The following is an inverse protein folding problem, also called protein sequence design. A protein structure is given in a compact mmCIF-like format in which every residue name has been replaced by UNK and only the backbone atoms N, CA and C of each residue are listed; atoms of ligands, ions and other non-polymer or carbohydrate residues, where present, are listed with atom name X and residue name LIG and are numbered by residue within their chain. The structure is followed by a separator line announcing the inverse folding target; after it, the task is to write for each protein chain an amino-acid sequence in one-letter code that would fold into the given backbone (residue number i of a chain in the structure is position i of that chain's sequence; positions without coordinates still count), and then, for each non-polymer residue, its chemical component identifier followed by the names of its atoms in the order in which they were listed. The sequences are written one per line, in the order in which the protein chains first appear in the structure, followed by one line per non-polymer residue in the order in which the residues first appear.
data_IF_822581400891
#
_entry.id   IF_822581400891
#
_cell.length_a   1.000
_cell.length_b   1.000
_cell.length_c   1.000
_cell.angle_alpha   90.00
_cell.angle_beta   90.00
_cell.angle_gamma   90.00
#
_symmetry.space_group_name_H-M   'P 1'
#
loop_
_entity.id
_entity.type
_entity.pdbx_description
1 polymer ?
#
# COMPACT_ATOMS: atom_id res chain seq x y z
N UNK A 1 27.01 18.41 8.04
CA UNK A 1 25.99 17.13 7.65
C UNK A 1 24.68 17.59 7.87
N UNK A 2 24.25 18.75 8.17
CA UNK A 2 22.51 19.25 7.82
C UNK A 2 22.43 19.47 6.27
N UNK A 3 23.18 19.44 5.51
CA UNK A 3 22.83 20.28 4.05
C UNK A 3 22.29 19.06 3.11
N UNK A 4 21.94 17.74 3.52
CA UNK A 4 21.56 16.23 2.63
C UNK A 4 20.25 16.09 3.51
N UNK A 5 19.63 16.86 4.49
CA UNK A 5 18.30 16.54 5.36
C UNK A 5 17.64 17.05 3.98
N UNK A 6 17.54 18.47 3.48
CA UNK A 6 16.19 18.85 2.83
C UNK A 6 16.61 18.12 1.29
N UNK A 7 17.60 18.19 0.99
CA UNK A 7 17.04 17.17 -0.28
C UNK A 7 16.41 15.93 0.06
N UNK A 8 17.32 14.96 0.98
CA UNK A 8 16.57 13.68 1.02
C UNK A 8 14.96 13.72 1.79
N UNK A 9 14.25 14.99 2.64
CA UNK A 9 12.66 15.20 2.96
C UNK A 9 12.11 15.11 1.52
N UNK A 10 12.65 16.36 0.50
CA UNK A 10 11.71 16.48 -0.96
C UNK A 10 11.98 15.03 -1.76
N UNK A 11 13.00 14.06 -1.38
CA UNK A 11 13.33 12.97 -2.24
C UNK A 11 11.92 12.45 -2.07
N UNK A 12 12.06 12.02 -0.34
CA UNK A 12 10.85 10.86 0.29
C UNK A 12 9.63 11.66 0.11
N UNK A 13 8.78 13.31 -0.08
CA UNK A 13 8.02 13.78 -0.20
C UNK A 13 7.45 13.05 -1.78
N UNK A 14 8.42 13.57 -2.47
CA UNK A 14 8.25 13.07 -3.95
C UNK A 14 7.87 11.75 -4.67
N UNK A 15 8.46 11.47 -3.75
CA UNK A 15 8.38 9.77 -3.70
C UNK A 15 6.98 8.94 -3.44
N UNK A 16 6.25 9.50 -2.31
CA UNK A 16 5.62 9.03 -1.23
C UNK A 16 4.66 10.00 -2.43
N UNK A 17 4.42 11.25 -2.70
CA UNK A 17 3.93 11.60 -3.64
C UNK A 17 3.38 10.92 -5.27
N UNK A 18 4.73 10.39 -5.51
CA UNK A 18 4.31 9.80 -6.90
C UNK A 18 3.49 8.37 -6.49
N UNK A 19 3.96 7.22 -5.06
CA UNK A 19 3.16 6.22 -4.82
C UNK A 19 1.70 6.59 -5.00
N UNK A 20 1.25 7.56 -3.90
CA UNK A 20 0.01 8.07 -3.80
C UNK A 20 -0.91 8.27 -5.19
N UNK A 21 -0.53 9.42 -5.86
CA UNK A 21 -1.31 10.00 -7.33
C UNK A 21 -0.42 9.65 -8.67
N UNK A 22 0.77 9.12 -8.00
CA UNK A 22 1.29 9.02 -9.96
C UNK A 22 0.59 7.85 -10.67
N UNK A 23 0.64 7.88 -12.07
CA UNK A 23 0.14 6.96 -13.20
C UNK A 23 0.58 6.17 -13.33
N UNK A 24 1.48 4.90 -12.59
CA UNK A 24 1.75 3.98 -12.84
C UNK A 24 0.98 2.62 -12.46
N UNK A 25 1.13 1.95 -13.09
CA UNK A 25 0.53 0.44 -12.80
C UNK A 25 0.21 0.18 -11.29
N UNK A 26 -0.80 0.03 -10.63
CA UNK A 26 -1.06 -0.63 -9.21
C UNK A 26 -0.12 -1.63 -8.89
N UNK A 27 0.35 -3.00 -9.76
CA UNK A 27 1.42 -3.87 -9.60
C UNK A 27 2.71 -2.99 -9.58
N UNK A 28 3.18 -2.58 -10.55
CA UNK A 28 4.50 -1.35 -10.39
C UNK A 28 4.91 -0.86 -9.13
N UNK A 29 3.95 -0.14 -8.52
CA UNK A 29 3.68 0.97 -7.12
C UNK A 29 4.14 -0.41 -6.53
N UNK A 30 3.15 -1.51 -6.00
CA UNK A 30 3.26 -2.75 -5.35
C UNK A 30 4.76 -3.44 -5.21
N UNK A 31 5.50 -3.29 -6.10
CA UNK A 31 6.79 -3.79 -6.27
C UNK A 31 7.58 -2.55 -5.24
N UNK A 32 7.31 -1.62 -6.32
CA UNK A 32 8.42 -0.49 -5.85
C UNK A 32 8.40 0.12 -4.29
N UNK A 33 6.69 -0.44 -3.68
CA UNK A 33 6.54 -0.22 -2.18
C UNK A 33 7.67 -1.22 -1.51
N UNK A 34 7.10 -2.50 -1.89
CA UNK A 34 7.64 -3.34 -1.23
C UNK A 34 9.41 -3.48 -1.11
N UNK A 35 10.08 -2.75 -2.37
CA UNK A 35 11.58 -3.06 -2.13
C UNK A 35 12.06 -1.60 -2.00
N UNK A 36 11.10 -0.30 -1.54
CA UNK A 36 11.49 0.51 -0.59
C UNK A 36 11.30 0.58 0.97
N UNK A 37 10.47 -0.63 1.26
CA UNK A 37 10.74 -1.03 2.64
C UNK A 37 11.35 -1.51 2.94
N UNK A 38 12.30 -2.90 2.01
CA UNK A 38 12.79 -4.01 2.28
C UNK A 38 14.34 -2.96 2.67
N UNK A 39 14.31 -1.97 1.72
CA UNK A 39 15.55 -1.07 1.83
C UNK A 39 15.48 -0.61 2.96
N UNK A 40 14.38 0.37 3.37
CA UNK A 40 14.52 1.18 5.09
C UNK A 40 14.98 0.17 5.79
N UNK A 41 14.42 -1.09 5.94
CA UNK A 41 14.31 -2.30 6.99
C UNK A 41 15.67 -2.44 7.11
N UNK A 42 16.56 -2.33 5.61
CA UNK A 42 18.56 -3.19 5.87
C UNK A 42 19.37 -2.19 6.31
N UNK A 43 18.70 -0.80 5.76
CA UNK A 43 19.13 0.30 6.62
C UNK A 43 19.25 0.53 8.11
N UNK A 44 17.93 0.39 8.23
CA UNK A 44 17.64 0.52 9.79
C UNK A 44 18.52 -0.49 10.47
N UNK A 45 18.60 -1.59 10.24
CA UNK A 45 19.32 -2.96 10.80
C UNK A 45 21.08 -2.61 10.56
N UNK A 46 21.76 -2.32 9.64
CA UNK A 46 22.92 -1.63 9.27
C UNK A 46 23.08 -0.45 9.98
N UNK A 47 22.53 0.50 10.30
CA UNK A 47 22.46 1.60 11.21
C UNK A 47 22.55 1.18 12.96
N UNK A 48 21.78 0.46 13.29
CA UNK A 48 22.16 -0.50 14.47
C UNK A 48 23.11 -0.87 14.68
N UNK A 49 23.66 -1.69 13.78
CA UNK A 49 24.74 -2.56 13.65
C UNK A 49 26.14 -1.23 13.57
N UNK A 50 25.93 -0.63 12.68
CA UNK A 50 27.33 0.82 13.06
C UNK A 50 27.10 1.07 14.93
N UNK A 51 26.29 1.48 14.84
CA UNK A 51 26.13 2.18 16.40
C UNK A 51 25.98 0.86 17.91
N UNK A 52 26.49 -0.30 17.59
CA UNK A 52 26.40 -1.18 17.86
C UNK A 52 25.48 -1.48 18.98
N UNK A 53 24.51 -0.71 18.55
CA UNK A 53 23.30 -1.39 19.27
C UNK A 53 22.41 -3.19 18.84
N UNK A 54 22.96 -3.74 18.18
CA UNK A 54 23.01 -5.26 17.97
C UNK A 54 23.87 -5.78 18.69
N UNK A 55 25.09 -5.08 19.44
CA UNK A 55 26.13 -5.82 20.11
C UNK A 55 26.15 -5.95 21.07
N UNK A 56 25.75 -4.54 22.02
CA UNK A 56 26.05 -3.85 23.03
C UNK A 56 24.80 -3.96 23.84
N UNK A 57 23.50 -4.40 23.36
CA UNK A 57 22.31 -4.43 23.61
C UNK A 57 21.70 -5.68 24.41
N UNK A 58 20.83 -6.24 25.50
CA UNK A 58 20.29 -7.66 25.51
C UNK A 58 19.91 -8.04 24.38
N UNK A 59 19.48 -9.63 24.62
CA UNK A 59 18.98 -10.35 23.70
C UNK A 59 17.39 -9.97 23.56
N UNK A 60 17.19 -9.65 24.49
CA UNK A 60 15.21 -9.19 24.25
C UNK A 60 14.78 -8.21 23.49
N UNK A 61 15.47 -7.06 23.47
CA UNK A 61 15.90 -6.02 22.98
C UNK A 61 15.90 -5.90 21.49
N UNK A 62 16.80 -6.83 20.93
CA UNK A 62 17.47 -7.36 20.22
C UNK A 62 16.03 -7.58 19.16
N UNK A 63 15.23 -8.06 19.49
CA UNK A 63 14.35 -9.57 19.27
C UNK A 63 13.15 -8.21 19.06
N UNK A 64 12.78 -7.86 20.14
CA UNK A 64 11.85 -6.41 20.17
C UNK A 64 11.97 -5.37 18.91
N UNK A 65 13.43 -4.80 18.38
CA UNK A 65 13.79 -4.15 17.69
C UNK A 65 12.89 -4.61 16.26
N UNK A 66 13.73 -5.89 16.10
CA UNK A 66 13.45 -6.79 14.69
C UNK A 66 11.49 -6.70 14.84
N UNK A 67 10.68 -7.47 15.99
CA UNK A 67 9.64 -7.56 15.62
C UNK A 67 8.93 -6.23 15.14
N UNK A 68 9.59 -5.07 16.00
CA UNK A 68 9.06 -3.57 15.89
C UNK A 68 9.07 -3.51 13.94
N UNK A 69 10.37 -3.35 13.83
CA UNK A 69 10.61 -3.33 12.23
C UNK A 69 9.81 -4.24 11.04
N UNK A 70 10.07 -5.69 11.79
CA UNK A 70 8.73 -6.38 10.71
C UNK A 70 7.23 -6.10 11.20
N UNK A 71 6.81 -5.64 12.11
CA UNK A 71 5.31 -5.24 12.43
C UNK A 71 4.94 -3.78 11.62
N UNK A 72 5.79 -2.93 11.79
CA UNK A 72 6.10 -1.71 10.86
C UNK A 72 5.45 -2.02 9.27
N UNK A 73 6.69 -2.76 8.53
CA UNK A 73 6.67 -3.47 7.62
C UNK A 73 5.59 -4.32 6.63
N UNK A 74 5.36 -5.04 7.31
CA UNK A 74 3.75 -5.78 7.32
C UNK A 74 2.62 -4.91 6.87
N UNK A 75 2.41 -4.54 8.44
CA UNK A 75 1.49 -3.19 8.78
C UNK A 75 0.93 -2.89 7.42
N UNK A 76 2.23 -1.83 6.89
CA UNK A 76 2.18 -1.59 6.13
C UNK A 76 1.83 -1.61 4.43
N UNK A 77 1.92 -3.10 4.53
CA UNK A 77 2.11 -3.60 3.24
C UNK A 77 0.97 -4.14 3.00
N UNK A 78 0.00 -4.46 4.50
CA UNK A 78 -1.46 -5.18 4.32
C UNK A 78 -2.29 -3.75 4.08
N UNK A 79 -1.84 -2.58 4.79
CA UNK A 79 -3.06 -1.81 4.63
C UNK A 79 -3.04 -0.76 3.68
N UNK A 80 -1.91 -0.96 2.78
CA UNK A 80 -1.75 -0.08 1.64
C UNK A 80 -2.57 -0.61 0.19
N UNK A 81 -3.02 -0.68 -0.44
CA UNK A 81 -4.01 -0.95 -1.74
C UNK A 81 -3.45 0.03 -2.80
N UNK A 82 -3.03 -0.90 -4.10
CA UNK A 82 -2.68 0.27 -5.17
C UNK A 82 -3.69 0.04 -6.20
N UNK A 83 -4.72 0.46 -6.92
CA UNK A 83 -5.72 0.22 -8.11
C UNK A 83 -4.41 -0.30 -9.41
N UNK A 84 -4.62 -1.65 -9.88
CA UNK A 84 -4.31 -2.21 -10.64
C UNK A 84 -4.55 -1.27 -12.26
N UNK A 85 -5.75 -0.53 -12.40
CA UNK A 85 -6.20 0.40 -13.30
C UNK A 85 -5.99 1.65 -12.89
N UNK A 86 -6.08 2.05 -12.32
CA UNK A 86 -5.37 3.88 -12.56
C UNK A 86 -4.40 4.01 -11.47
N UNK A 87 -3.55 3.11 -10.83
CA UNK A 87 -2.15 2.95 -9.95
C UNK A 87 -2.88 4.15 -8.55
N UNK A 88 -3.63 4.25 -8.23
CA UNK A 88 -4.28 5.23 -7.10
C UNK A 88 -4.38 4.22 -5.76
N UNK A 89 -3.49 4.99 -4.60
CA UNK A 89 -2.92 4.40 -3.33
C UNK A 89 -4.07 4.13 -2.57
N UNK A 90 -5.16 3.23 -1.93
CA UNK A 90 -5.48 3.51 -1.39
C UNK A 90 -5.67 2.79 0.09
N UNK A 91 -5.64 3.65 1.32
CA UNK A 91 -5.73 2.94 2.74
C UNK A 91 -6.89 2.53 2.95
N UNK A 92 -7.92 2.60 2.89
CA UNK A 92 -9.20 2.11 3.46
C UNK A 92 -9.51 0.99 3.33
N UNK A 93 -9.50 -0.32 4.07
CA UNK A 93 -9.54 -1.17 3.76
C UNK A 93 -11.13 -1.77 3.41
N UNK A 94 -12.46 -0.41 3.60
CA UNK A 94 -13.42 -0.88 3.50
C UNK A 94 -14.10 -1.13 2.10
N UNK A 95 -13.43 0.19 1.77
CA UNK A 95 -13.72 0.61 0.20
C UNK A 95 -13.40 -0.54 -0.55
N UNK A 96 -14.49 -1.10 -1.42
CA UNK A 96 -13.94 -2.25 -2.45
C UNK A 96 -13.55 -2.29 -4.38
N UNK A 97 -14.09 -0.34 -4.64
CA UNK A 97 -13.79 -0.07 -5.41
C UNK A 97 -12.71 1.33 -5.71
N UNK A 98 -12.18 1.80 -6.50
CA UNK A 98 -11.39 2.68 -6.72
C UNK A 98 -12.04 3.82 -7.11
N UNK A 99 -12.02 5.06 -5.60
CA UNK A 99 -12.68 6.20 -6.01
C UNK A 99 -12.23 7.07 -7.12
N UNK A 100 -11.30 7.02 -7.71
CA UNK A 100 -11.03 7.45 -9.18
C UNK A 100 -11.38 6.61 -10.47
N UNK A 101 -11.51 5.55 -10.66
CA UNK A 101 -11.76 4.55 -12.05
C UNK A 101 -12.74 4.08 -11.51
N UNK A 102 -12.92 3.50 -10.09
CA UNK A 102 -14.36 2.63 -10.26
C UNK A 102 -14.19 1.09 -10.33
N UNK A 103 -13.16 0.55 -10.63
CA UNK A 103 -12.35 -0.77 -10.71
C UNK A 103 -12.62 -1.07 -9.20
N UNK A 104 -12.50 -2.34 -9.42
CA UNK A 104 -12.37 -3.23 -8.11
C UNK A 104 -10.99 -3.50 -7.34
N UNK A 105 -10.75 -3.27 -6.35
CA UNK A 105 -9.58 -3.31 -5.41
C UNK A 105 -9.32 -4.54 -4.87
N UNK A 106 -7.97 -4.77 -4.80
CA UNK A 106 -7.35 -6.05 -3.89
C UNK A 106 -7.93 -5.84 -2.51
N UNK A 107 -8.29 -7.26 -2.16
CA UNK A 107 -8.98 -7.44 -0.60
C UNK A 107 -7.70 -7.05 0.36
N UNK A 108 -6.85 -7.11 0.22
CA UNK A 108 -5.45 -6.21 1.03
C UNK A 108 -4.13 -6.23 0.25
N UNK A 109 -3.06 -4.87 0.74
CA UNK A 109 -2.13 -4.74 0.13
C UNK A 109 -1.22 -5.60 -0.58
N UNK A 110 -1.19 -7.06 0.38
CA UNK A 110 -0.29 -8.04 0.06
C UNK A 110 -0.84 -9.01 -1.20
N UNK A 111 -2.05 -9.52 -1.53
CA UNK A 111 -2.59 -9.80 -2.36
C UNK A 111 -3.00 -9.39 -4.18
N UNK A 112 -2.26 -10.36 -5.17
CA UNK A 112 -3.20 -9.48 -6.36
C UNK A 112 -4.62 -9.66 -6.85
N UNK A 113 -5.28 -10.61 -5.91
CA UNK A 113 -7.12 -11.29 -6.42
C UNK A 113 -7.66 -9.66 -6.05
N UNK A 114 -8.08 -9.36 -6.96
CA UNK A 114 -9.63 -8.20 -7.00
C UNK A 114 -10.27 -9.13 -6.05
N UNK A 115 -11.30 -8.24 -5.50
CA UNK A 115 -12.31 -8.45 -4.22
C UNK A 115 -13.70 -8.56 -5.96
N UNK A 116 -13.76 -10.04 -5.96
CA UNK A 116 -15.25 -9.81 -6.47
C UNK A 116 -16.24 -10.12 -5.89
N UNK A 117 -17.48 -9.10 -6.91
CA UNK A 117 -18.91 -9.44 -6.65
C UNK A 117 -19.23 -10.92 -6.30
N UNK A 118 -19.12 -11.44 -4.93
CA UNK A 118 -19.64 -13.18 -4.51
C UNK A 118 -18.73 -13.76 -4.35
N UNK A 119 -17.50 -13.27 -3.44
CA UNK A 119 -16.55 -13.60 -2.77
C UNK A 119 -16.68 -13.25 -0.89
N UNK A 120 -17.86 -12.57 -1.09
CA UNK A 120 -18.38 -12.25 0.35
C UNK A 120 -19.71 -12.78 1.02
N UNK A 121 -19.11 -14.26 0.55
CA UNK A 121 -20.87 -15.69 0.93
C UNK A 121 -19.93 -16.23 2.47
N UNK A 122 -19.05 -15.36 3.24
CA UNK A 122 -18.92 -15.34 4.79
C UNK A 122 -19.40 -14.19 5.22
N UNK A 123 -20.05 -13.18 4.32
CA UNK A 123 -20.35 -11.94 4.88
C UNK A 123 -21.58 -10.95 4.18
N UNK A 124 -22.87 -11.43 5.13
CA UNK A 124 -24.06 -11.23 4.70
C UNK A 124 -24.48 -9.79 5.44
N UNK A 125 -24.28 -8.53 4.77
CA UNK A 125 -25.34 -7.66 5.18
C UNK A 125 -26.05 -7.61 4.17
N UNK A 126 -27.72 -7.30 4.53
CA UNK A 126 -28.95 -7.42 4.18
C UNK A 126 -29.00 -5.80 2.96
N UNK A 127 -28.31 -5.22 3.31
CA UNK A 127 -28.24 -3.68 2.47
C UNK A 127 -26.87 -3.62 1.76
N UNK A 128 -27.11 -3.77 0.63
CA UNK A 128 -26.14 -2.82 -0.54
C UNK A 128 -26.94 -2.58 -1.45
N UNK A 129 -26.92 -0.90 -1.98
CA UNK A 129 -27.16 0.05 -2.85
C UNK A 129 -26.45 -1.08 -3.93
N UNK A 130 -27.37 -1.26 -5.62
CA UNK A 130 -26.64 -1.51 -6.45
C UNK A 130 -25.77 -0.65 -7.01
N UNK A 131 -24.87 -0.72 -7.90
CA UNK A 131 -23.94 0.24 -8.44
C UNK A 131 -24.81 0.66 -9.72
N UNK A 132 -25.35 2.10 -9.76
CA UNK A 132 -25.68 2.56 -10.20
C UNK A 132 -25.32 2.47 -12.11
N UNK A 133 -25.81 1.69 -12.64
CA UNK A 133 -25.42 1.44 -14.18
C UNK A 133 -25.99 2.49 -14.72
N UNK A 134 -24.72 3.88 -15.13
CA UNK A 134 -25.36 4.53 -16.23
C UNK A 134 -25.13 4.30 -17.28
N UNK A 135 -26.52 4.06 -17.61
CA UNK A 135 -26.96 4.23 -19.11
C UNK A 135 -26.36 4.43 -19.84
N UNK A 136 -25.87 4.45 -20.90
CA UNK A 136 -26.00 5.04 -22.77
C UNK A 136 -27.07 5.15 -23.34
N UNK A 137 -27.89 5.79 -23.04
CA UNK A 137 -28.47 5.42 -24.64
C UNK A 137 -28.46 5.44 -25.65
N UNK A 138 -27.92 4.58 -26.31
CA UNK A 138 -27.58 3.78 -27.95
C UNK A 138 -29.37 4.37 -28.47
N UNK A 139 -29.41 5.76 -29.08
CA UNK A 139 -30.30 6.58 -29.95
C UNK A 139 -30.52 5.11 -31.25
N UNK A 140 -31.90 5.72 -31.61
CA UNK A 140 -32.67 5.26 -32.14
C UNK A 140 -32.53 4.35 -33.64
N UNK A 141 -33.48 3.07 -33.83
CA UNK A 141 -33.53 2.66 -34.42
C UNK A 141 -34.22 3.27 -35.88
N UNK A 142 -33.06 3.08 -37.06
CA UNK A 142 -34.29 2.95 -38.03
C UNK A 142 -33.80 2.23 -39.35
#
# INVERSE_FOLDING_TARGET
MQVYFVPAAVAAASWLWFLARGRARGSVKRIALRLTLLALAAAMVAVAAQRGLLSRTSVGFRVALLLAVVTVTVGYLYLTRFCDACGRMVRNLKVPTCPRCGAYLPRHGMTARLRRPGDERLWTPRDRPRPSRSRHPEGPSA
#
